data_IF_145474097993
#
_entry.id   IF_145474097993
#
_cell.length_a   1.000
_cell.length_b   1.000
_cell.length_c   1.000
_cell.angle_alpha   90.00
_cell.angle_beta   90.00
_cell.angle_gamma   90.00
#
_symmetry.space_group_name_H-M   'P 1'
#
loop_
_entity.id
_entity.type
_entity.pdbx_description
1 polymer ?
#
# COMPACT_ATOMS: atom_id res chain seq x y z
N UNK A 1 -23.99 -27.25 -0.05
CA UNK A 1 -23.08 -27.69 -1.05
C UNK A 1 -21.75 -27.18 0.26
N UNK A 2 -21.03 -28.17 0.39
CA UNK A 2 -19.34 -28.21 1.12
C UNK A 2 -18.70 -28.15 0.09
N UNK A 3 -17.50 -27.35 0.08
CA UNK A 3 -16.57 -27.16 -0.91
C UNK A 3 -15.06 -28.02 -0.09
N UNK A 4 -14.89 -28.62 -0.50
CA UNK A 4 -13.23 -29.36 0.54
C UNK A 4 -12.32 -28.80 0.30
N UNK A 5 -12.41 -27.45 -0.99
CA UNK A 5 -11.11 -27.03 -1.50
C UNK A 5 -11.35 -25.65 -1.20
N UNK A 6 -10.48 -24.97 -1.61
CA UNK A 6 -10.55 -23.22 -2.00
C UNK A 6 -11.44 -22.93 -3.20
N UNK A 7 -12.03 -21.81 -3.41
CA UNK A 7 -12.71 -21.43 -4.42
C UNK A 7 -11.30 -20.07 -4.95
N UNK A 8 -11.07 -20.37 -6.41
CA UNK A 8 -10.57 -19.50 -7.31
C UNK A 8 -11.44 -18.25 -8.26
N UNK A 9 -11.85 -17.33 -8.37
CA UNK A 9 -12.63 -16.71 -9.00
C UNK A 9 -11.65 -16.10 -10.04
N UNK A 10 -10.70 -16.13 -10.46
CA UNK A 10 -9.96 -15.57 -11.37
C UNK A 10 -10.58 -13.82 -11.91
N UNK A 11 -10.40 -12.96 -10.90
CA UNK A 11 -10.99 -11.84 -11.18
C UNK A 11 -12.25 -11.82 -11.57
N UNK A 12 -13.55 -12.93 -11.27
CA UNK A 12 -14.71 -13.03 -11.01
C UNK A 12 -15.67 -12.51 -9.74
N UNK A 13 -16.59 -11.73 -10.34
CA UNK A 13 -17.11 -11.41 -9.31
C UNK A 13 -17.88 -12.10 -8.08
N UNK A 14 -17.42 -12.00 -7.18
CA UNK A 14 -18.59 -12.40 -6.25
C UNK A 14 -19.80 -12.00 -5.60
N UNK A 15 -20.93 -11.89 -6.26
CA UNK A 15 -21.46 -10.65 -5.27
C UNK A 15 -22.57 -11.12 -4.38
N UNK A 16 -22.57 -10.08 -3.42
CA UNK A 16 -23.06 -9.78 -2.11
C UNK A 16 -22.74 -11.28 -0.69
N UNK A 17 -21.22 -12.02 -1.00
CA UNK A 17 -20.71 -12.64 -0.22
C UNK A 17 -20.85 -12.51 1.18
N UNK A 18 -20.80 -13.16 2.29
CA UNK A 18 -21.30 -13.21 4.06
C UNK A 18 -19.84 -14.27 4.37
N UNK A 19 -18.76 -13.47 5.02
CA UNK A 19 -17.58 -13.81 5.43
C UNK A 19 -18.08 -13.64 6.93
N UNK A 20 -17.94 -15.34 7.64
CA UNK A 20 -17.61 -15.14 8.85
C UNK A 20 -16.51 -14.79 9.15
N UNK A 21 -15.53 -15.75 8.84
CA UNK A 21 -14.18 -15.66 9.35
C UNK A 21 -12.98 -15.70 8.33
N UNK A 22 -12.34 -15.02 7.94
CA UNK A 22 -11.65 -14.59 6.90
C UNK A 22 -10.03 -13.41 7.08
N UNK A 23 -8.79 -14.02 6.43
CA UNK A 23 -7.66 -13.73 6.58
C UNK A 23 -7.31 -13.70 5.25
N UNK A 24 -6.43 -12.59 5.03
CA UNK A 24 -5.81 -11.45 4.09
C UNK A 24 -4.32 -12.41 3.99
N UNK A 25 -3.63 -12.86 2.48
CA UNK A 25 -2.38 -12.81 2.32
C UNK A 25 -1.95 -11.40 2.83
N UNK A 26 -0.84 -11.58 3.23
CA UNK A 26 0.40 -10.45 3.30
C UNK A 26 1.16 -10.83 2.63
N UNK A 27 1.48 -10.12 1.59
CA UNK A 27 2.85 -9.90 0.92
C UNK A 27 4.22 -9.41 1.26
N UNK A 28 5.25 -9.83 1.11
CA UNK A 28 6.46 -9.07 1.56
C UNK A 28 7.25 -8.68 0.53
N UNK A 29 6.60 -7.36 -0.12
CA UNK A 29 7.81 -6.42 -0.48
C UNK A 29 9.61 -6.57 -0.16
N UNK A 30 9.34 -6.86 1.01
CA UNK A 30 11.05 -7.01 1.70
C UNK A 30 12.26 -5.47 1.39
N UNK A 31 13.22 -5.19 1.37
CA UNK A 31 14.09 -4.10 1.98
C UNK A 31 14.22 -3.75 0.45
N UNK A 32 13.85 -2.22 0.61
CA UNK A 32 13.89 -1.43 -0.67
C UNK A 32 14.77 -0.28 -0.25
N UNK A 33 16.13 0.21 -1.47
CA UNK A 33 16.72 1.22 -1.68
C UNK A 33 16.67 1.98 -2.74
N UNK A 34 15.99 1.94 -3.51
CA UNK A 34 15.25 2.64 -5.00
C UNK A 34 13.96 2.53 -5.10
N UNK A 35 13.59 2.86 -6.12
CA UNK A 35 12.22 3.05 -6.74
C UNK A 35 11.36 1.47 -6.66
N UNK A 36 10.59 1.54 -6.61
CA UNK A 36 9.65 0.36 -6.74
C UNK A 36 8.22 0.26 -6.91
N UNK A 37 8.21 -0.67 -7.10
CA UNK A 37 5.94 -0.41 -6.91
C UNK A 37 5.24 -1.11 -6.34
N UNK A 38 4.33 -0.92 -5.44
CA UNK A 38 2.95 -1.11 -4.40
C UNK A 38 2.29 -1.71 -5.35
N UNK A 39 2.11 -3.09 -5.64
CA UNK A 39 1.29 -4.18 -6.51
C UNK A 39 0.04 -4.53 -6.02
N UNK A 40 -0.82 -4.26 -6.29
CA UNK A 40 -2.24 -4.62 -5.71
C UNK A 40 -2.88 -5.68 -6.29
N UNK A 41 -2.10 -6.35 -6.82
CA UNK A 41 -2.27 -7.73 -7.78
C UNK A 41 -1.83 -8.66 -6.64
N UNK A 42 -0.30 -8.68 -5.90
CA UNK A 42 0.19 -9.20 -4.69
C UNK A 42 -0.85 -8.98 -3.68
N UNK A 43 -1.61 -8.33 -3.09
CA UNK A 43 -2.96 -8.17 -1.75
C UNK A 43 -2.66 -6.78 -1.31
N UNK A 44 -3.45 -6.53 -0.86
CA UNK A 44 -4.40 -5.67 0.06
C UNK A 44 -3.58 -5.36 1.09
N UNK A 45 -2.42 -6.73 2.19
CA UNK A 45 -1.88 -6.24 2.88
C UNK A 45 -0.42 -6.52 2.44
N UNK A 46 0.55 -5.35 2.73
CA UNK A 46 2.04 -5.44 2.34
C UNK A 46 2.91 -5.05 3.34
N UNK A 47 3.84 -5.57 3.35
CA UNK A 47 5.15 -5.14 4.30
C UNK A 47 6.75 -5.10 3.75
N UNK A 48 6.69 -3.63 3.96
CA UNK A 48 7.93 -3.30 3.31
C UNK A 48 9.25 -3.02 4.79
N UNK A 49 10.26 -2.95 3.93
CA UNK A 49 11.35 -2.13 4.64
C UNK A 49 12.26 -1.25 4.03
N UNK A 50 12.31 -0.18 4.24
CA UNK A 50 13.87 0.90 3.46
C UNK A 50 14.81 0.38 4.02
N UNK A 51 15.85 0.34 3.38
CA UNK A 51 17.20 -0.04 3.59
C UNK A 51 18.34 1.06 3.49
N UNK A 52 17.84 2.68 3.59
CA UNK A 52 18.48 3.25 2.67
C UNK A 52 18.16 5.00 2.51
N UNK A 53 18.83 6.14 3.03
CA UNK A 53 18.24 7.04 2.41
C UNK A 53 18.24 7.14 0.51
N UNK A 54 17.75 8.29 0.53
CA UNK A 54 17.45 8.74 -1.07
C UNK A 54 16.54 9.26 -1.93
N UNK A 55 16.46 9.44 -2.71
CA UNK A 55 15.38 10.20 -3.56
C UNK A 55 14.68 9.46 -4.56
N UNK A 56 13.32 8.76 -4.12
CA UNK A 56 12.64 7.89 -5.58
C UNK A 56 11.51 8.23 -5.72
N UNK A 57 10.54 7.25 -6.47
CA UNK A 57 9.24 7.34 -6.63
C UNK A 57 8.93 5.86 -6.12
N UNK A 58 7.64 5.74 -5.26
CA UNK A 58 6.87 4.94 -5.19
C UNK A 58 5.97 4.57 -5.75
N UNK A 59 5.62 3.39 -6.86
CA UNK A 59 4.07 3.72 -7.62
C UNK A 59 3.24 2.99 -6.60
N UNK A 60 1.90 3.00 -7.18
CA UNK A 60 0.89 2.02 -6.95
C UNK A 60 0.08 1.54 -8.55
N UNK A 61 0.33 0.46 -8.39
CA UNK A 61 0.17 -0.16 -9.64
C UNK A 61 -1.22 -0.94 -9.49
N UNK A 62 -2.14 -1.67 -10.88
CA UNK A 62 -2.66 -2.62 -10.69
C UNK A 62 -3.84 -2.48 -9.49
N UNK A 63 -4.25 -1.01 -9.77
CA UNK A 63 -5.40 -0.78 -8.82
C UNK A 63 -7.26 -1.62 -10.13
N UNK A 64 -8.01 -1.87 -9.46
CA UNK A 64 -9.03 -2.37 -10.78
C UNK A 64 -9.44 -0.90 -10.73
N UNK A 65 -10.16 -0.73 -12.09
CA UNK A 65 -10.33 0.30 -12.89
C UNK A 65 -12.06 0.28 -11.84
N UNK A 66 -12.39 1.65 -12.06
CA UNK A 66 -13.95 2.25 -11.72
C UNK A 66 -14.10 1.75 -10.68
N UNK A 67 -13.07 1.31 -10.07
CA UNK A 67 -13.45 0.55 -8.44
C UNK A 67 -13.00 1.53 -7.04
N UNK A 68 -13.40 1.42 -5.91
CA UNK A 68 -12.34 1.56 -4.58
C UNK A 68 -11.75 0.50 -4.50
N UNK A 69 -10.29 0.84 -3.92
CA UNK A 69 -9.10 -0.19 -3.84
C UNK A 69 -8.63 0.42 -2.72
N UNK A 70 -7.49 -0.23 -1.59
CA UNK A 70 -6.94 -0.01 -0.75
C UNK A 70 -6.00 -0.80 -0.41
N UNK A 71 -4.96 -0.12 0.03
CA UNK A 71 -4.07 -1.27 0.82
C UNK A 71 -3.10 -0.42 1.66
N UNK A 72 -3.20 -1.46 2.96
CA UNK A 72 -2.29 -1.32 3.87
C UNK A 72 -1.21 -1.46 4.35
N UNK A 73 -0.11 -0.67 4.34
CA UNK A 73 1.63 -1.56 4.31
C UNK A 73 1.57 -1.31 6.15
N UNK A 74 2.38 -2.06 6.57
CA UNK A 74 3.30 -2.17 7.48
C UNK A 74 4.60 -1.99 7.04
N UNK A 75 5.03 -0.32 7.30
CA UNK A 75 6.64 -0.19 6.73
C UNK A 75 7.56 0.14 8.08
N UNK A 76 8.58 -0.36 7.74
CA UNK A 76 9.82 -0.05 8.88
C UNK A 76 11.02 0.79 8.21
N UNK A 77 10.89 2.04 8.69
CA UNK A 77 12.31 2.93 8.46
C UNK A 77 11.59 3.82 7.22
N UNK A 78 10.13 3.98 6.91
CA UNK A 78 9.96 4.45 6.11
C UNK A 78 10.00 5.91 5.81
N UNK A 79 10.42 6.39 6.75
CA UNK A 79 10.82 8.22 6.80
C UNK A 79 12.29 8.40 7.07
N UNK A 80 13.36 7.17 6.62
CA UNK A 80 14.55 6.78 5.85
C UNK A 80 14.91 7.57 4.47
N UNK A 81 13.68 7.62 3.60
CA UNK A 81 14.28 7.98 2.37
C UNK A 81 13.47 9.02 1.75
N UNK A 82 13.74 9.88 0.88
CA UNK A 82 12.72 10.69 0.99
C UNK A 82 12.01 9.86 -0.65
N UNK A 83 10.95 9.29 -0.32
CA UNK A 83 10.21 8.65 -1.24
C UNK A 83 8.76 9.34 -1.47
N UNK A 84 8.50 9.71 -2.36
CA UNK A 84 6.86 9.88 -3.52
C UNK A 84 6.52 9.23 -3.78
N UNK A 85 4.86 8.78 -3.29
CA UNK A 85 4.15 8.14 -3.86
C UNK A 85 3.24 8.33 -4.59
N UNK A 86 3.39 7.54 -5.58
CA UNK A 86 2.58 7.94 -7.09
C UNK A 86 1.83 6.77 -7.25
N UNK A 87 0.25 7.85 -7.85
CA UNK A 87 -0.67 6.86 -8.87
C UNK A 87 -0.16 6.34 -9.91
N UNK A 88 -0.33 4.97 -10.60
CA UNK A 88 0.90 3.98 -10.97
C UNK A 88 2.07 3.93 -11.03
N UNK A 89 2.65 3.61 -11.94
CA UNK A 89 4.26 2.85 -11.70
C UNK A 89 5.36 3.83 -11.54
N UNK A 90 6.14 3.65 -10.80
CA UNK A 90 6.89 4.25 -10.51
C UNK A 90 7.78 5.27 -11.23
N UNK A 91 7.82 4.96 -12.58
CA UNK A 91 8.66 5.86 -13.84
C UNK A 91 7.34 6.28 -14.30
N UNK A 92 6.51 6.23 -13.93
CA UNK A 92 5.26 6.45 -14.50
C UNK A 92 4.40 8.37 -14.69
N UNK A 93 5.14 8.54 -14.06
CA UNK A 93 4.76 10.58 -13.48
C UNK A 93 3.09 10.60 -13.22
N UNK A 94 2.65 9.88 -12.67
CA UNK A 94 1.66 9.90 -11.98
C UNK A 94 1.51 11.06 -11.01
N UNK A 95 -0.10 11.31 -10.50
CA UNK A 95 -0.17 12.41 -9.37
C UNK A 95 0.52 11.52 -8.29
N UNK A 96 0.78 12.48 -7.12
CA UNK A 96 1.21 12.40 -5.90
C UNK A 96 -0.13 11.92 -5.50
N UNK A 97 0.43 11.09 -4.10
CA UNK A 97 -0.79 11.10 -3.43
C UNK A 97 -0.95 12.14 -2.42
N UNK A 98 -2.35 12.57 -2.05
CA UNK A 98 -3.23 13.16 -1.26
C UNK A 98 -3.03 12.79 0.04
N UNK A 99 -2.03 13.37 1.22
CA UNK A 99 -2.15 12.63 2.52
C UNK A 99 -2.99 13.87 3.51
N UNK A 100 -3.59 13.27 4.46
CA UNK A 100 -4.57 13.56 5.29
C UNK A 100 -3.85 14.58 6.21
N UNK A 101 -4.02 15.61 6.62
CA UNK A 101 -3.97 16.77 7.12
C UNK A 101 -3.41 17.74 6.40
N UNK A 102 -3.36 17.39 4.77
CA UNK A 102 -2.27 18.64 4.12
C UNK A 102 -0.79 18.04 4.13
N UNK A 103 0.12 18.78 3.28
CA UNK A 103 1.10 18.84 3.54
C UNK A 103 2.12 17.78 1.96
N UNK A 104 3.19 17.79 2.38
CA UNK A 104 4.24 17.04 1.36
C UNK A 104 4.09 16.17 1.32
N UNK A 105 4.13 15.10 0.97
CA UNK A 105 4.02 13.29 0.57
C UNK A 105 5.68 13.23 0.98
N UNK A 106 6.73 13.90 1.38
CA UNK A 106 7.66 13.76 1.94
C UNK A 106 7.82 13.14 3.45
N UNK A 107 8.89 12.67 3.40
CA UNK A 107 8.98 11.88 4.63
C UNK A 107 8.51 12.56 6.41
N UNK A 108 8.10 13.59 6.18
CA UNK A 108 7.82 14.09 7.61
C UNK A 108 6.57 13.73 7.98
N UNK A 109 6.22 12.65 7.54
CA UNK A 109 5.15 12.03 7.88
C UNK A 109 5.31 10.70 8.36
N UNK A 110 6.04 10.27 7.79
CA UNK A 110 6.65 8.75 8.46
C UNK A 110 8.14 8.79 8.83
N UNK A 111 8.25 7.33 10.10
CA UNK A 111 9.62 7.26 11.10
C UNK A 111 10.60 6.78 10.20
N UNK A 112 11.81 7.45 10.60
CA UNK A 112 12.94 7.48 10.15
C UNK A 112 13.76 6.11 10.50
N UNK A 113 12.96 6.21 11.49
CA UNK A 113 13.75 4.55 12.40
C UNK A 113 12.48 4.07 13.40
N UNK A 114 12.16 2.83 12.78
CA UNK A 114 10.82 2.18 13.62
C UNK A 114 9.94 1.76 12.27
N UNK A 115 8.60 1.48 13.12
CA UNK A 115 7.75 0.32 12.42
C UNK A 115 6.36 1.88 12.38
N UNK A 116 5.87 2.03 11.48
CA UNK A 116 4.88 2.68 11.46
C UNK A 116 3.84 1.87 9.72
N UNK A 117 2.67 1.86 10.20
CA UNK A 117 0.92 1.70 9.24
C UNK A 117 0.80 2.81 8.49
N UNK A 118 0.76 2.36 7.27
CA UNK A 118 0.23 3.82 5.89
C UNK A 118 -1.07 2.26 5.72
N UNK A 119 -2.38 3.43 5.10
CA UNK A 119 -3.30 3.05 4.24
C UNK A 119 -3.55 4.11 3.19
N UNK A 120 -3.44 3.30 2.10
CA UNK A 120 -3.89 4.29 0.83
C UNK A 120 -4.98 3.50 -0.07
N UNK A 121 -6.10 4.52 0.32
CA UNK A 121 -7.20 4.18 -0.78
C UNK A 121 -7.58 4.89 -2.23
N UNK A 122 -8.18 4.64 -3.17
CA UNK A 122 -8.31 5.28 -3.86
C UNK A 122 -10.13 4.98 -4.28
N UNK A 123 -11.12 5.85 -4.87
CA UNK A 123 -12.22 6.02 -5.48
C UNK A 123 -12.61 5.85 -7.03
N UNK A 124 -11.25 6.28 -7.33
CA UNK A 124 -11.49 5.95 -9.03
C UNK A 124 -10.45 5.31 -9.82
N UNK A 125 -10.22 4.21 -9.25
CA UNK A 125 -9.30 2.95 -10.08
C UNK A 125 -8.40 3.41 -9.76
N UNK A 126 -7.53 3.97 -9.24
CA UNK A 126 -5.99 4.38 -9.07
C UNK A 126 -6.20 5.56 -9.79
N UNK A 127 -6.66 6.22 -10.27
CA UNK A 127 -6.05 7.88 -10.84
C UNK A 127 -5.98 8.85 -9.24
N UNK A 128 -6.27 8.59 -8.49
CA UNK A 128 -5.61 9.65 -7.12
C UNK A 128 -5.93 8.96 -6.41
N UNK A 129 -4.94 9.33 -5.15
CA UNK A 129 -5.09 8.03 -4.00
C UNK A 129 -4.42 9.03 -3.00
N UNK A 130 -5.52 8.63 -1.63
CA UNK A 130 -5.67 9.32 -0.55
C UNK A 130 -4.84 8.26 0.47
N UNK A 131 -3.75 9.51 1.11
CA UNK A 131 -2.58 8.54 2.10
C UNK A 131 -2.65 9.12 3.77
N UNK A 132 -3.09 7.72 4.60
CA UNK A 132 -3.24 8.27 6.05
C UNK A 132 -2.10 7.17 6.57
N UNK A 133 -1.52 7.89 7.64
CA UNK A 133 -0.29 7.29 8.41
C UNK A 133 -1.11 6.94 9.62
N UNK A 134 -1.69 6.07 9.71
CA UNK A 134 -2.41 4.99 10.91
C UNK A 134 -1.93 5.13 11.80
N UNK A 135 -1.09 5.00 12.32
CA UNK A 135 0.04 4.70 13.32
C UNK A 135 1.47 5.01 12.51
N UNK A 136 2.49 5.41 14.35
CA UNK A 136 3.60 5.82 14.08
C UNK A 136 4.11 4.71 15.23
N UNK A 137 5.31 4.45 14.82
CA UNK A 137 6.88 3.81 15.99
C UNK A 137 6.32 2.71 16.84
N UNK A 138 5.34 1.96 15.65
CA UNK A 138 5.15 0.74 16.79
C UNK A 138 6.46 0.10 17.78
N UNK A 139 6.28 -0.06 18.72
CA UNK A 139 7.78 -0.82 19.62
C UNK A 139 6.73 -1.75 20.73
N UNK A 140 7.32 -3.00 20.55
CA UNK A 140 7.09 -3.48 21.70
C UNK A 140 7.88 -3.48 23.30
N UNK A 141 7.42 -2.88 24.30
CA UNK A 141 7.41 -2.53 25.61
C UNK A 141 7.88 -3.48 26.20
#
# INVERSE_FOLDING_TARGET
MTLGGGIVCSDEVISRPRLTDYSETVNAIGSKTAAFDIDLEDGNVQTLTMSGGGTFNIGIVNAVSSHSNSVTILGTNLGSCTGTFLAGANGGGGNAVYWAGGGDTSNNLMTSSGTDVVTLTTFDGGTNWYGFVAGKEFANS
#
